data_IF_075251327576
#
_entry.id   IF_075251327576
#
_cell.length_a   1.000
_cell.length_b   1.000
_cell.length_c   1.000
_cell.angle_alpha   90.00
_cell.angle_beta   90.00
_cell.angle_gamma   90.00
#
_symmetry.space_group_name_H-M   'P 1'
#
loop_
_entity.id
_entity.type
_entity.pdbx_description
1 polymer ?
#
# COMPACT_ATOMS: atom_id res chain seq x y z
N UNK A 1 -2.93 22.42 -19.31
CA UNK A 1 -2.42 21.01 -18.87
C UNK A 1 -1.42 20.87 -19.83
N UNK A 2 0.09 20.79 -19.12
CA UNK A 2 1.22 20.57 -19.72
C UNK A 2 1.48 18.73 -20.47
N UNK A 3 0.91 18.44 -22.04
CA UNK A 3 0.91 17.25 -22.60
C UNK A 3 2.50 16.20 -22.51
N UNK A 4 2.24 15.48 -21.82
CA UNK A 4 3.36 14.34 -21.46
C UNK A 4 3.49 13.32 -22.49
N UNK A 5 3.54 13.45 -23.71
CA UNK A 5 3.25 12.30 -24.63
C UNK A 5 4.26 10.68 -24.52
N UNK A 6 5.34 10.96 -23.49
CA UNK A 6 6.20 9.99 -23.34
C UNK A 6 5.46 9.16 -21.78
N UNK A 7 4.02 9.94 -21.32
CA UNK A 7 3.55 9.32 -20.34
C UNK A 7 4.46 9.11 -19.41
N UNK A 8 5.57 9.90 -19.21
CA UNK A 8 6.42 9.51 -18.08
C UNK A 8 5.87 9.52 -16.58
N UNK A 9 4.86 10.90 -16.23
CA UNK A 9 4.20 11.07 -15.01
C UNK A 9 3.67 9.83 -14.71
N UNK A 10 3.16 9.25 -15.55
CA UNK A 10 2.19 8.10 -15.25
C UNK A 10 2.98 6.85 -15.04
N UNK A 11 4.34 6.71 -15.74
CA UNK A 11 5.45 5.69 -15.35
C UNK A 11 5.97 6.03 -14.06
N UNK A 12 6.39 7.47 -13.51
CA UNK A 12 6.86 7.70 -12.18
C UNK A 12 6.22 7.09 -10.97
N UNK A 13 4.71 7.30 -11.52
CA UNK A 13 3.14 7.01 -10.36
C UNK A 13 3.60 5.34 -10.09
N UNK A 14 3.58 4.92 -11.17
CA UNK A 14 3.22 3.33 -11.30
C UNK A 14 4.57 2.69 -10.40
N UNK A 15 5.86 3.65 -10.67
CA UNK A 15 7.32 3.15 -9.66
C UNK A 15 7.00 3.40 -8.42
N UNK A 16 6.75 4.76 -7.78
CA UNK A 16 6.54 4.94 -6.59
C UNK A 16 4.77 3.95 -5.98
N UNK A 17 3.93 3.74 -6.70
CA UNK A 17 3.19 2.47 -6.06
C UNK A 17 3.65 1.47 -5.57
N UNK A 18 4.93 0.64 -6.60
CA UNK A 18 5.34 -0.42 -6.62
C UNK A 18 6.45 -0.17 -5.07
N UNK A 19 7.61 0.68 -5.13
CA UNK A 19 8.18 0.98 -3.97
C UNK A 19 7.87 1.36 -2.41
N UNK A 20 6.21 2.01 -2.65
CA UNK A 20 5.60 1.95 -1.72
C UNK A 20 5.18 0.72 -0.84
N UNK A 21 4.72 0.20 -1.87
CA UNK A 21 4.47 -1.25 -1.21
C UNK A 21 5.53 -2.10 -0.88
N UNK A 22 6.49 -2.11 -1.94
CA UNK A 22 8.38 -3.39 -1.25
C UNK A 22 8.66 -2.51 0.49
N UNK A 23 8.59 -0.86 0.18
CA UNK A 23 8.96 -0.49 1.63
C UNK A 23 7.96 -0.87 2.83
N UNK A 24 6.40 -0.66 2.36
CA UNK A 24 5.79 -1.69 3.38
C UNK A 24 6.05 -3.08 3.95
N UNK A 25 6.38 -4.08 3.19
CA UNK A 25 6.54 -5.08 3.42
C UNK A 25 8.19 -5.45 4.36
N UNK A 26 8.78 -4.46 3.69
CA UNK A 26 10.01 -4.45 4.31
C UNK A 26 9.84 -4.14 5.94
N UNK A 27 9.31 -3.08 6.14
CA UNK A 27 9.02 -2.25 7.52
C UNK A 27 8.47 -2.97 8.36
N UNK A 28 7.31 -4.00 7.53
CA UNK A 28 6.92 -4.70 8.59
C UNK A 28 7.57 -6.43 8.84
N UNK A 29 8.37 -6.77 7.94
CA UNK A 29 9.54 -7.44 8.44
C UNK A 29 9.78 -7.05 9.22
N UNK A 30 10.86 -5.58 9.44
CA UNK A 30 11.80 -5.18 10.40
C UNK A 30 11.06 -5.40 11.58
N UNK A 31 10.25 -4.58 12.08
CA UNK A 31 9.11 -3.98 13.16
C UNK A 31 8.93 -5.51 13.64
N UNK A 32 8.12 -6.18 12.74
CA UNK A 32 7.39 -7.40 13.19
C UNK A 32 8.62 -8.98 13.58
N UNK A 33 9.66 -9.02 13.23
CA UNK A 33 10.69 -9.72 13.62
C UNK A 33 11.51 -8.62 15.10
N UNK A 34 11.69 -7.82 15.34
CA UNK A 34 11.43 -6.75 16.36
C UNK A 34 10.84 -7.03 17.52
N UNK A 35 9.66 -6.94 17.40
CA UNK A 35 8.40 -6.82 18.17
C UNK A 35 8.27 -7.97 19.01
N UNK A 36 7.96 -8.98 17.39
CA UNK A 36 7.51 -10.61 17.91
C UNK A 36 8.48 -11.65 18.23
N UNK A 37 10.12 -11.25 17.66
CA UNK A 37 10.63 -12.09 17.54
C UNK A 37 10.67 -13.10 15.87
N UNK A 38 12.15 -13.39 15.16
CA UNK A 38 11.71 -14.21 13.94
C UNK A 38 10.83 -15.33 13.86
N UNK A 39 10.29 -16.21 14.73
CA UNK A 39 9.59 -17.59 15.11
C UNK A 39 8.19 -17.23 14.86
N UNK A 40 7.72 -16.34 15.74
CA UNK A 40 6.44 -15.76 15.74
C UNK A 40 6.01 -15.24 14.80
N UNK A 41 6.91 -13.96 14.06
CA UNK A 41 6.73 -13.55 13.13
C UNK A 41 6.28 -14.00 11.65
N UNK A 42 7.41 -15.57 11.48
CA UNK A 42 6.88 -16.12 10.02
C UNK A 42 5.94 -16.84 10.41
N UNK A 43 5.31 -17.10 11.84
CA UNK A 43 3.76 -17.15 11.20
C UNK A 43 2.98 -16.76 10.93
N UNK A 44 3.08 -15.63 11.50
CA UNK A 44 1.94 -14.18 10.55
C UNK A 44 2.49 -13.65 9.36
N UNK A 45 3.56 -14.23 8.58
CA UNK A 45 3.86 -13.49 7.49
C UNK A 45 3.87 -14.99 6.65
N UNK A 46 2.47 -14.79 6.44
CA UNK A 46 2.27 -16.17 5.58
C UNK A 46 1.48 -15.47 4.10
N UNK A 47 1.54 -16.07 3.21
CA UNK A 47 1.15 -15.47 2.15
C UNK A 47 -0.18 -14.75 1.86
N UNK A 48 -1.17 -15.38 2.93
CA UNK A 48 -2.61 -14.63 2.74
C UNK A 48 -2.87 -14.11 4.05
N UNK A 49 -1.78 -13.40 5.08
CA UNK A 49 -2.02 -12.26 5.59
C UNK A 49 -1.79 -11.36 5.18
N UNK A 50 -2.77 -10.26 5.25
CA UNK A 50 -3.19 -9.19 4.69
C UNK A 50 -2.25 -7.88 5.97
N UNK A 51 -1.70 -6.90 5.03
CA UNK A 51 -1.21 -5.57 5.58
C UNK A 51 -2.03 -5.51 6.76
N UNK A 52 -3.31 -5.13 6.77
CA UNK A 52 -4.36 -4.68 7.95
C UNK A 52 -4.07 -5.58 9.25
N UNK A 53 -3.92 -7.15 8.87
CA UNK A 53 -3.96 -8.31 9.58
C UNK A 53 -2.63 -7.64 9.91
N UNK A 54 -1.31 -7.93 9.26
CA UNK A 54 -0.20 -6.94 9.92
C UNK A 54 -0.02 -5.84 11.14
N UNK A 55 -0.65 -5.45 10.48
CA UNK A 55 -0.75 -4.29 11.19
C UNK A 55 -1.33 -3.82 12.71
N UNK A 56 -2.34 -4.92 12.90
CA UNK A 56 -3.21 -5.06 14.04
C UNK A 56 -2.43 -5.78 14.83
N UNK A 57 -1.99 -7.22 14.56
CA UNK A 57 -0.68 -7.97 15.40
C UNK A 57 0.67 -6.95 15.87
N UNK A 58 0.76 -5.84 15.17
CA UNK A 58 1.86 -5.33 15.86
C UNK A 58 1.19 -3.54 16.67
N UNK A 59 0.28 -3.28 16.86
CA UNK A 59 -0.57 -3.05 17.53
C UNK A 59 -1.47 -1.48 17.42
N UNK A 60 -1.05 -1.89 15.35
CA UNK A 60 -2.19 -0.63 15.16
C UNK A 60 -3.69 -0.85 15.22
N UNK A 61 -4.24 0.04 15.74
CA UNK A 61 -6.00 0.01 15.93
C UNK A 61 -6.48 1.02 15.21
N UNK A 62 -5.99 2.04 14.65
CA UNK A 62 -6.64 3.24 14.31
C UNK A 62 -7.38 2.90 12.47
N UNK A 63 -8.57 3.03 12.74
CA UNK A 63 -9.55 2.18 11.57
C UNK A 63 -9.34 2.59 10.48
N UNK A 64 -9.11 4.49 10.85
CA UNK A 64 -8.87 5.25 9.20
C UNK A 64 -7.39 4.53 8.90
N UNK A 65 -6.42 4.61 9.30
CA UNK A 65 -5.18 3.96 9.20
C UNK A 65 -5.15 2.77 8.21
N UNK A 66 -6.12 1.43 9.58
CA UNK A 66 -5.99 0.09 8.73
C UNK A 66 -7.08 0.05 7.39
N UNK A 67 -8.27 1.20 7.08
CA UNK A 67 -8.99 1.13 5.91
C UNK A 67 -8.09 1.54 4.58
N UNK A 68 -7.45 2.84 4.70
CA UNK A 68 -6.46 3.84 4.00
C UNK A 68 -5.42 2.94 3.51
N UNK A 69 -4.72 1.68 4.50
CA UNK A 69 -3.72 0.51 3.84
C UNK A 69 -4.57 -0.26 3.28
N UNK A 70 -5.83 -0.94 3.45
CA UNK A 70 -6.68 -1.30 2.61
C UNK A 70 -6.36 -1.12 1.08
N UNK A 71 -7.31 0.04 1.20
CA UNK A 71 -7.27 0.80 -0.11
C UNK A 71 -6.08 0.48 -0.47
N UNK A 72 -4.61 1.33 -0.36
CA UNK A 72 -3.87 0.56 -1.26
C UNK A 72 -3.51 -0.16 -1.16
N UNK A 73 -3.40 -1.37 -0.96
CA UNK A 73 -3.07 -2.74 -0.58
C UNK A 73 -4.55 -3.41 -2.01
N UNK A 74 -5.94 -2.85 -2.37
CA UNK A 74 -6.26 -2.83 -3.08
C UNK A 74 -5.93 -2.69 -4.67
N UNK A 75 -5.71 -1.53 -4.49
CA UNK A 75 -4.98 -0.31 -5.50
C UNK A 75 -3.81 -0.85 -6.41
N UNK A 76 -2.72 -1.64 -5.10
CA UNK A 76 -1.68 -2.04 -5.99
C UNK A 76 -1.84 -3.45 -6.51
N UNK A 77 -3.08 -4.52 -5.67
CA UNK A 77 -2.91 -5.51 -6.61
C UNK A 77 -3.65 -5.54 -7.97
N UNK A 78 -4.69 -4.30 -7.92
CA UNK A 78 -5.40 -4.19 -9.53
C UNK A 78 -4.23 -3.54 -10.08
N UNK A 79 -3.34 -2.71 -9.55
CA UNK A 79 -1.71 -2.31 -11.01
C UNK A 79 -0.96 -3.13 -11.16
N UNK A 80 -0.91 -4.49 -10.39
CA UNK A 80 0.20 -4.87 -10.65
C UNK A 80 -0.30 -6.27 -11.27
N UNK A 81 -1.90 -7.12 -10.93
CA UNK A 81 -1.93 -7.99 -11.49
C UNK A 81 -3.07 -7.92 -13.19
N UNK A 82 -2.68 -7.11 -13.57
CA UNK A 82 -2.87 -6.78 -14.92
C UNK A 82 -4.38 -7.37 -15.58
N UNK A 83 -5.28 -6.59 -14.29
CA UNK A 83 -6.44 -7.41 -14.29
C UNK A 83 -7.38 -6.57 -15.68
N UNK A 84 -7.94 -6.51 -16.77
CA UNK A 84 -8.61 -5.92 -18.05
C UNK A 84 -9.41 -4.95 -16.51
N UNK A 85 -9.16 -3.59 -16.67
CA UNK A 85 -10.06 -2.87 -15.87
C UNK A 85 -11.15 -2.84 -16.62
N UNK A 86 -12.38 -3.67 -16.61
CA UNK A 86 -13.54 -3.61 -17.14
C UNK A 86 -14.02 -2.39 -17.44
N UNK A 87 -13.97 -1.56 -18.42
CA UNK A 87 -13.99 0.17 -19.05
C UNK A 87 -15.60 0.10 -18.67
N UNK A 88 -16.27 -0.77 -18.44
CA UNK A 88 -17.95 -0.68 -18.14
C UNK A 88 -18.28 -1.40 -16.53
N UNK A 89 -17.31 -1.70 -15.49
CA UNK A 89 -17.37 -1.67 -14.36
C UNK A 89 -16.73 -0.36 -13.66
N UNK A 90 -16.50 0.58 -14.02
CA UNK A 90 -16.06 2.28 -13.67
C UNK A 90 -17.53 2.19 -13.06
N UNK A 91 -18.54 1.80 -12.31
CA UNK A 91 -19.23 2.73 -11.34
C UNK A 91 -18.56 4.46 -11.75
N UNK A 92 -19.33 5.55 -11.85
CA UNK A 92 -18.88 6.49 -11.68
C UNK A 92 -18.18 7.36 -10.44
N UNK A 93 -17.85 6.58 -9.70
CA UNK A 93 -18.00 6.77 -8.04
C UNK A 93 -16.28 7.99 -8.08
N UNK A 94 -15.23 7.89 -8.32
CA UNK A 94 -14.14 8.97 -8.60
C UNK A 94 -13.29 9.01 -10.01
N UNK A 95 -12.90 9.79 -10.46
CA UNK A 95 -11.99 9.67 -11.63
C UNK A 95 -10.85 9.76 -10.82
N UNK A 96 -10.11 9.08 -10.51
CA UNK A 96 -8.91 9.39 -9.58
C UNK A 96 -7.29 9.13 -10.70
N UNK A 97 -6.52 9.96 -10.57
CA UNK A 97 -5.73 10.01 -11.17
C UNK A 97 -4.18 9.14 -11.21
N UNK A 98 -3.81 8.46 -11.69
CA UNK A 98 -2.35 7.79 -11.05
C UNK A 98 -1.48 8.47 -10.63
N UNK A 99 -1.29 9.84 -10.26
CA UNK A 99 -0.67 11.02 -9.68
C UNK A 99 -1.35 10.64 -7.93
N UNK A 100 -2.66 10.78 -7.70
CA UNK A 100 -3.25 10.68 -6.86
C UNK A 100 -3.24 9.48 -6.39
N UNK A 101 -2.96 8.28 -6.50
CA UNK A 101 -3.18 6.90 -5.73
C UNK A 101 -1.20 7.01 -5.85
N UNK A 102 -0.26 7.40 -6.42
CA UNK A 102 0.98 7.78 -5.70
C UNK A 102 1.11 8.43 -4.91
N UNK A 103 0.61 9.63 -4.89
CA UNK A 103 0.08 9.91 -3.23
C UNK A 103 -0.21 9.54 -2.22
N UNK A 104 -1.15 9.29 -2.88
CA UNK A 104 -2.27 8.36 -1.99
C UNK A 104 -1.08 7.19 -1.11
N UNK A 105 -0.61 6.33 -1.73
CA UNK A 105 0.13 4.90 -1.42
C UNK A 105 1.55 5.62 -0.94
N UNK A 106 2.02 6.78 -1.01
CA UNK A 106 3.33 7.02 -0.29
C UNK A 106 2.77 7.63 1.13
N UNK A 107 1.92 8.47 1.37
CA UNK A 107 1.50 9.37 2.77
C UNK A 107 0.72 8.38 3.37
N UNK A 108 -0.11 6.97 3.06
CA UNK A 108 -0.82 6.03 3.45
C UNK A 108 0.89 5.48 4.08
N UNK A 109 1.53 5.12 3.60
CA UNK A 109 3.11 4.42 3.97
C UNK A 109 3.90 5.20 4.87
N UNK A 110 3.85 6.28 4.86
CA UNK A 110 4.14 7.15 6.05
C UNK A 110 3.80 7.62 7.22
N UNK A 111 2.09 7.36 7.32
CA UNK A 111 1.40 7.13 8.09
C UNK A 111 1.89 5.87 8.83
N UNK A 112 1.51 4.96 8.42
CA UNK A 112 2.12 3.40 8.99
C UNK A 112 3.54 3.24 9.32
N UNK A 113 4.42 3.92 8.72
CA UNK A 113 5.90 4.24 9.34
C UNK A 113 5.70 5.43 10.78
N UNK A 114 4.95 5.70 10.44
CA UNK A 114 4.68 6.64 12.03
C UNK A 114 4.12 5.87 13.24
N UNK A 115 3.43 5.35 12.77
CA UNK A 115 2.39 4.51 13.90
C UNK A 115 3.11 3.39 14.57
N UNK A 116 4.18 2.70 13.34
CA UNK A 116 4.92 1.72 13.93
C UNK A 116 6.55 2.06 14.78
N UNK A 117 7.10 3.21 14.59
CA UNK A 117 8.36 3.54 14.38
C UNK A 117 8.19 4.60 16.34
N UNK A 118 7.66 5.53 15.53
CA UNK A 118 6.98 6.45 16.90
C UNK A 118 7.28 8.13 16.93
N UNK A 119 8.08 8.23 15.63
CA UNK A 119 9.19 9.52 14.80
C UNK A 119 7.92 10.20 14.68
#
# INVERSE_FOLDING_TARGET
MRHDPERRSFKQSFIAIAFAGMYLEALLALVGRERLGPELYKKIDRAHTTYEEKLRLLGISDSDLLAACKRFREARNDLMHEKPVDLESQDLGEWRTAQDEASFAIETVRAITKGLRGD
#
